data_IF_989893525313
#
_entry.id   IF_989893525313
#
_cell.length_a   1.000
_cell.length_b   1.000
_cell.length_c   1.000
_cell.angle_alpha   90.00
_cell.angle_beta   90.00
_cell.angle_gamma   90.00
#
_symmetry.space_group_name_H-M   'P 1'
#
loop_
_entity.id
_entity.type
_entity.pdbx_description
1 polymer ?
#
# COMPACT_ATOMS: atom_id res chain seq x y z
N UNK A 1 12.82 -6.32 -4.94
CA UNK A 1 11.67 -6.89 -5.71
C UNK A 1 10.85 -5.76 -5.36
N UNK A 2 10.01 -5.04 -6.26
CA UNK A 2 8.71 -4.31 -6.20
C UNK A 2 7.71 -5.38 -5.42
N UNK A 3 7.36 -4.47 -3.99
CA UNK A 3 6.17 -4.81 -3.29
C UNK A 3 5.11 -4.18 -3.77
N UNK A 4 4.69 -4.84 -5.36
CA UNK A 4 3.23 -4.19 -5.83
C UNK A 4 1.91 -4.46 -4.38
N UNK A 5 1.17 -3.93 -4.14
CA UNK A 5 0.13 -3.99 -2.99
C UNK A 5 -0.80 -5.08 -3.87
N UNK A 6 -0.74 -6.31 -2.73
CA UNK A 6 -1.21 -7.34 -3.38
C UNK A 6 -2.79 -7.40 -3.80
N UNK A 7 -3.03 -6.63 -4.86
CA UNK A 7 -4.77 -6.38 -5.11
C UNK A 7 -5.27 -7.45 -5.81
N UNK A 8 -5.81 -8.38 -5.21
CA UNK A 8 -6.45 -9.38 -5.75
C UNK A 8 -7.61 -9.02 -7.06
N UNK A 9 -6.70 -9.74 -8.00
CA UNK A 9 -7.79 -9.41 -9.82
C UNK A 9 -9.44 -9.50 -9.29
N UNK A 10 -10.02 -8.48 -9.18
CA UNK A 10 -11.38 -8.56 -9.29
C UNK A 10 -11.88 -10.13 -9.73
N UNK A 11 -11.74 -10.64 -10.87
CA UNK A 11 -11.74 -12.00 -10.93
C UNK A 11 -11.74 -12.89 -10.31
N UNK A 12 -10.97 -12.86 -9.33
CA UNK A 12 -10.41 -13.76 -8.21
C UNK A 12 -11.51 -13.48 -7.13
N UNK A 13 -11.77 -12.44 -6.55
CA UNK A 13 -13.21 -11.84 -5.32
C UNK A 13 -14.17 -12.53 -6.26
N UNK A 14 -14.66 -12.56 -7.14
CA UNK A 14 -15.84 -12.81 -8.36
C UNK A 14 -15.86 -14.51 -8.13
N UNK A 15 -14.88 -14.97 -8.52
CA UNK A 15 -15.08 -16.27 -8.41
C UNK A 15 -15.12 -17.38 -7.14
N UNK A 16 -14.31 -17.01 -5.95
CA UNK A 16 -14.70 -17.26 -4.78
C UNK A 16 -16.09 -16.85 -3.80
N UNK A 17 -16.76 -15.78 -4.67
CA UNK A 17 -18.33 -15.72 -4.33
C UNK A 17 -18.79 -16.45 -5.40
N UNK A 18 -18.57 -16.75 -6.30
CA UNK A 18 -19.73 -17.83 -7.36
C UNK A 18 -19.45 -19.05 -6.59
N UNK A 19 -18.42 -19.98 -6.48
CA UNK A 19 -18.12 -21.29 -6.17
C UNK A 19 -18.24 -21.28 -4.70
N UNK A 20 -17.57 -20.33 -3.84
CA UNK A 20 -18.07 -20.54 -2.58
C UNK A 20 -19.38 -19.82 -1.99
N UNK A 21 -20.80 -19.34 -2.89
CA UNK A 21 -22.45 -19.14 -2.31
C UNK A 21 -23.04 -19.98 -1.95
N UNK A 22 -22.74 -21.30 -2.50
CA UNK A 22 -23.55 -22.51 -2.52
C UNK A 22 -22.64 -23.16 -0.59
N UNK A 23 -21.78 -22.75 -0.36
CA UNK A 23 -21.09 -22.92 0.68
C UNK A 23 -21.22 -22.22 2.24
N UNK A 24 -21.59 -20.96 1.82
CA UNK A 24 -21.41 -19.81 2.82
C UNK A 24 -22.27 -19.96 4.21
N UNK A 25 -22.86 -21.10 3.97
CA UNK A 25 -24.17 -21.39 5.22
C UNK A 25 -22.97 -22.84 5.56
N UNK A 26 -22.24 -23.03 5.04
CA UNK A 26 -21.41 -24.60 5.74
C UNK A 26 -19.97 -23.53 6.15
N UNK A 27 -19.44 -22.88 5.78
CA UNK A 27 -17.55 -22.17 6.07
C UNK A 27 -18.33 -21.54 7.40
N UNK A 28 -18.76 -21.93 8.44
CA UNK A 28 -18.30 -21.41 9.97
C UNK A 28 -16.97 -22.18 10.56
N UNK A 29 -16.16 -20.89 9.88
CA UNK A 29 -14.46 -20.37 10.11
C UNK A 29 -14.88 -20.17 11.66
N UNK A 30 -15.53 -19.68 12.87
CA UNK A 30 -15.55 -19.25 13.96
C UNK A 30 -15.82 -20.80 14.77
N UNK A 31 -16.07 -21.96 13.87
CA UNK A 31 -16.26 -23.48 14.66
C UNK A 31 -15.05 -23.69 13.97
N UNK A 32 -14.28 -23.24 13.70
CA UNK A 32 -12.80 -24.60 13.23
C UNK A 32 -11.59 -24.45 14.71
N UNK A 33 -11.38 -25.34 14.86
CA UNK A 33 -10.44 -25.54 15.86
C UNK A 33 -9.37 -24.49 16.02
N UNK A 34 -9.28 -23.72 16.53
CA UNK A 34 -8.38 -22.23 16.26
C UNK A 34 -6.84 -22.21 16.49
N UNK A 35 -6.41 -23.82 17.06
CA UNK A 35 -4.41 -24.10 16.85
C UNK A 35 -4.61 -24.82 15.66
N UNK A 36 -5.52 -25.69 15.11
CA UNK A 36 -5.13 -26.18 14.21
C UNK A 36 -5.03 -25.50 12.98
N UNK A 37 -6.19 -24.11 12.51
CA UNK A 37 -6.49 -23.82 12.15
C UNK A 37 -6.46 -22.05 12.22
N UNK A 38 -5.64 -21.63 12.30
CA UNK A 38 -4.90 -20.15 12.57
C UNK A 38 -5.63 -19.38 11.66
N UNK A 39 -4.50 -19.58 10.19
CA UNK A 39 -5.32 -18.60 9.76
C UNK A 39 -6.95 -18.49 9.06
N UNK A 40 -7.18 -19.88 8.82
CA UNK A 40 -8.51 -20.44 8.70
C UNK A 40 -9.91 -19.63 9.44
N UNK A 41 -9.44 -20.11 10.73
CA UNK A 41 -10.63 -19.75 11.87
C UNK A 41 -10.80 -18.23 11.97
N UNK A 42 -9.67 -17.31 11.46
CA UNK A 42 -9.78 -15.87 11.36
C UNK A 42 -10.86 -15.20 10.17
N UNK A 43 -11.03 -15.83 8.96
CA UNK A 43 -11.48 -15.29 7.61
C UNK A 43 -12.81 -15.05 8.48
N UNK A 44 -13.17 -14.41 9.56
CA UNK A 44 -14.14 -13.64 9.83
C UNK A 44 -14.22 -12.59 10.10
N UNK A 45 -15.25 -11.71 10.57
CA UNK A 45 -15.71 -10.32 11.32
C UNK A 45 -15.58 -10.59 12.58
N UNK A 46 -15.10 -9.55 13.38
CA UNK A 46 -15.26 -9.79 14.65
C UNK A 46 -14.48 -10.36 15.58
N UNK A 47 -12.90 -10.39 14.98
CA UNK A 47 -11.75 -10.88 16.00
C UNK A 47 -11.67 -10.14 17.40
N UNK A 48 -11.61 -11.14 18.22
CA UNK A 48 -11.18 -11.08 19.45
C UNK A 48 -9.62 -10.22 19.33
N UNK A 49 -9.46 -9.56 20.19
CA UNK A 49 -7.82 -8.57 20.17
C UNK A 49 -7.35 -9.37 20.95
N UNK A 50 -7.44 -10.03 21.84
CA UNK A 50 -6.15 -11.24 22.51
C UNK A 50 -6.29 -12.72 22.11
N UNK A 51 -7.52 -13.04 21.49
CA UNK A 51 -7.41 -14.60 21.41
C UNK A 51 -7.46 -14.53 19.87
N UNK A 52 -7.64 -13.59 19.13
CA UNK A 52 -7.60 -13.53 17.11
C UNK A 52 -6.42 -12.81 16.38
N UNK A 53 -6.34 -11.37 17.43
CA UNK A 53 -5.33 -10.55 16.56
C UNK A 53 -3.95 -11.27 16.94
N UNK A 54 -3.88 -11.16 18.29
CA UNK A 54 -2.50 -11.56 19.10
C UNK A 54 -1.77 -12.53 18.65
N UNK A 55 -2.83 -13.74 18.60
CA UNK A 55 -2.15 -14.94 18.03
C UNK A 55 -1.86 -14.94 16.34
N UNK A 56 -2.02 -14.29 15.61
CA UNK A 56 -2.32 -14.11 14.27
C UNK A 56 -1.04 -13.33 13.89
N UNK A 57 -0.80 -12.24 14.78
CA UNK A 57 0.37 -11.25 14.52
C UNK A 57 1.27 -12.77 14.41
N UNK A 58 1.88 -12.65 15.62
CA UNK A 58 2.29 -14.16 16.23
C UNK A 58 2.94 -15.44 14.94
N UNK A 59 1.78 -15.64 14.23
CA UNK A 59 1.54 -16.99 13.37
C UNK A 59 2.06 -15.76 12.47
N UNK A 60 2.18 -14.71 12.17
CA UNK A 60 2.72 -13.80 10.81
C UNK A 60 4.37 -13.51 11.01
N UNK A 61 4.54 -13.81 12.45
CA UNK A 61 5.87 -13.07 12.12
C UNK A 61 7.62 -13.80 11.86
N UNK A 62 7.95 -13.24 10.78
CA UNK A 62 8.94 -14.01 9.86
C UNK A 62 8.61 -14.14 9.05
N UNK A 63 7.53 -14.07 8.91
CA UNK A 63 7.03 -14.42 7.28
C UNK A 63 6.21 -13.56 6.16
N UNK A 64 6.81 -12.49 6.26
CA UNK A 64 6.06 -11.27 5.23
C UNK A 64 6.96 -11.09 3.81
N UNK A 65 7.94 -11.75 4.44
CA UNK A 65 8.63 -12.19 2.62
C UNK A 65 7.75 -12.83 1.61
N UNK A 66 6.87 -13.83 2.47
CA UNK A 66 6.13 -14.54 1.77
C UNK A 66 4.81 -14.21 1.40
N UNK A 67 4.95 -14.02 -0.14
CA UNK A 67 3.54 -13.25 -0.50
C UNK A 67 2.38 -13.72 -0.38
N UNK A 68 2.10 -15.26 0.21
CA UNK A 68 0.48 -15.74 0.49
C UNK A 68 -0.02 -15.66 1.90
N UNK A 69 1.57 -15.36 2.63
CA UNK A 69 1.11 -14.75 3.73
C UNK A 69 0.45 -13.27 4.17
N UNK A 70 1.38 -12.61 3.30
CA UNK A 70 0.89 -10.98 3.18
C UNK A 70 -0.04 -10.96 2.34
N UNK A 71 -0.58 -11.33 1.43
CA UNK A 71 -2.49 -11.37 1.05
C UNK A 71 -3.02 -11.88 1.80
N UNK A 72 -3.09 -12.65 2.96
CA UNK A 72 -4.24 -13.09 3.70
C UNK A 72 -4.03 -12.54 4.67
N UNK A 73 -2.97 -12.29 5.75
CA UNK A 73 -2.90 -11.08 6.54
C UNK A 73 -3.71 -9.67 5.94
N UNK A 74 -3.47 -9.32 5.13
CA UNK A 74 -3.47 -7.89 4.22
C UNK A 74 -5.14 -8.40 4.50
N UNK A 75 -5.89 -9.37 3.74
CA UNK A 75 -7.46 -9.73 3.72
C UNK A 75 -8.20 -9.82 4.90
N UNK A 76 -7.33 -9.82 6.10
CA UNK A 76 -7.71 -10.21 7.18
C UNK A 76 -8.41 -9.08 7.89
N UNK A 77 -6.96 -8.44 8.11
CA UNK A 77 -7.06 -7.28 8.75
C UNK A 77 -8.02 -5.87 8.42
N UNK A 78 -8.10 -6.03 6.63
CA UNK A 78 -8.61 -5.13 5.91
C UNK A 78 -10.47 -5.41 6.35
N UNK A 79 -10.67 -6.80 6.55
CA UNK A 79 -12.21 -7.01 7.07
C UNK A 79 -12.02 -6.40 8.27
N UNK A 80 -10.89 -6.24 9.09
CA UNK A 80 -11.59 -6.56 10.55
C UNK A 80 -11.13 -5.14 11.12
N UNK A 81 -11.06 -4.05 10.16
CA UNK A 81 -9.59 -2.80 10.45
C UNK A 81 -10.35 -1.99 11.86
N UNK A 82 -11.40 -1.95 12.21
CA UNK A 82 -11.95 -1.46 13.29
C UNK A 82 -11.64 -2.07 15.08
N UNK A 83 -11.20 -3.51 14.35
CA UNK A 83 -10.67 -4.31 15.86
C UNK A 83 -9.42 -4.03 15.74
N UNK A 84 -8.75 -4.09 14.86
CA UNK A 84 -7.43 -3.97 14.89
C UNK A 84 -6.66 -2.58 15.08
N UNK A 85 -7.44 -1.29 14.95
CA UNK A 85 -7.40 0.43 15.30
C UNK A 85 -7.38 0.05 16.95
N UNK A 86 -8.28 -0.46 17.53
CA UNK A 86 -8.89 -0.66 18.93
C UNK A 86 -7.42 -1.49 19.55
N UNK A 87 -7.03 -2.74 18.63
CA UNK A 87 -6.03 -3.45 19.53
C UNK A 87 -4.56 -2.46 19.22
N UNK A 88 -4.42 -2.09 18.10
CA UNK A 88 -3.46 -0.84 18.61
C UNK A 88 -3.03 0.41 19.65
N UNK A 89 -4.37 0.41 20.38
CA UNK A 89 -4.13 0.66 21.33
C UNK A 89 -4.10 0.21 22.65
N UNK A 90 -4.70 -1.03 22.62
CA UNK A 90 -4.54 -1.88 24.10
C UNK A 90 -3.33 -2.91 23.87
N UNK A 91 -2.54 -3.52 22.74
CA UNK A 91 -1.40 -4.24 22.71
C UNK A 91 0.07 -3.88 22.21
N UNK A 92 0.69 -3.40 23.33
CA UNK A 92 2.45 -3.22 23.11
C UNK A 92 3.31 -4.07 22.37
N UNK A 93 2.90 -5.03 23.20
CA UNK A 93 4.01 -6.73 22.24
C UNK A 93 3.58 -6.54 20.31
N UNK A 94 2.24 -6.28 20.40
CA UNK A 94 1.75 -6.06 18.79
C UNK A 94 2.37 -4.58 17.94
N UNK A 95 1.76 -3.66 18.55
CA UNK A 95 2.55 -2.29 17.96
C UNK A 95 4.22 -2.49 18.34
N UNK A 96 4.78 -3.17 18.91
CA UNK A 96 6.47 -3.50 18.60
C UNK A 96 6.87 -4.49 17.40
N UNK A 97 5.82 -5.28 17.60
CA UNK A 97 6.07 -6.35 16.28
C UNK A 97 5.64 -5.73 15.18
N UNK A 98 4.76 -4.70 14.71
CA UNK A 98 4.99 -4.21 14.22
C UNK A 98 5.36 -2.84 13.23
N UNK A 99 5.99 -1.94 14.49
CA UNK A 99 6.36 -0.98 15.27
C UNK A 99 7.62 -0.05 13.34
N UNK A 100 8.81 -1.62 13.22
CA UNK A 100 9.13 -0.64 11.90
C UNK A 100 8.62 -0.71 10.67
N UNK A 101 7.50 -2.03 10.59
CA UNK A 101 6.98 -1.90 9.30
C UNK A 101 5.79 -0.64 9.00
N UNK A 102 5.79 -0.33 10.47
CA UNK A 102 4.32 0.29 10.60
C UNK A 102 5.09 2.23 10.18
N UNK A 103 6.03 2.18 10.93
CA UNK A 103 7.65 3.47 10.69
C UNK A 103 7.63 3.75 9.38
N UNK A 104 7.75 2.53 8.99
CA UNK A 104 8.82 2.52 7.17
C UNK A 104 7.17 2.77 6.05
N UNK A 105 6.21 2.04 6.49
CA UNK A 105 4.52 2.27 6.06
C UNK A 105 4.57 4.12 6.18
N UNK A 106 4.34 4.47 6.99
CA UNK A 106 4.20 6.08 7.53
C UNK A 106 5.34 7.16 7.13
N UNK A 107 6.94 6.76 6.91
CA UNK A 107 7.71 7.89 6.25
C UNK A 107 7.38 7.53 4.73
N UNK A 108 7.06 6.18 4.33
CA UNK A 108 6.79 6.02 2.91
C UNK A 108 5.36 6.78 2.20
N UNK A 109 4.41 6.68 3.40
CA UNK A 109 2.90 7.58 2.75
C UNK A 109 3.53 8.62 2.76
N UNK A 110 4.25 9.34 3.94
CA UNK A 110 4.65 10.93 4.07
C UNK A 110 5.71 11.12 3.25
N UNK A 111 6.54 10.86 2.06
CA UNK A 111 7.36 11.04 1.18
C UNK A 111 6.65 10.70 0.10
N UNK A 112 5.65 9.81 -0.03
CA UNK A 112 4.49 9.89 -1.56
C UNK A 112 3.83 10.79 -1.35
N UNK A 113 3.14 11.13 -0.10
CA UNK A 113 2.53 12.67 -0.04
C UNK A 113 2.56 13.91 -0.50
N UNK A 114 4.22 13.70 0.03
CA UNK A 114 4.99 15.23 -0.24
C UNK A 114 5.49 15.31 -1.91
N UNK A 115 5.08 14.23 -2.55
CA UNK A 115 5.98 14.07 -3.68
C UNK A 115 4.28 14.58 -4.75
N UNK A 116 3.44 13.87 -4.24
CA UNK A 116 1.90 13.81 -4.75
C UNK A 116 1.71 15.45 -4.77
N UNK A 117 1.68 16.22 -3.48
CA UNK A 117 1.44 17.38 -3.29
C UNK A 117 2.39 18.25 -4.32
N UNK A 118 3.65 18.15 -4.58
CA UNK A 118 4.73 18.91 -5.08
C UNK A 118 3.77 18.70 -6.66
N UNK A 119 4.08 17.38 -6.95
CA UNK A 119 3.22 17.03 -8.72
C UNK A 119 2.37 18.29 -8.98
N UNK A 120 1.21 18.01 -7.82
CA UNK A 120 0.41 18.82 -8.16
C UNK A 120 0.17 20.15 -7.93
N UNK A 121 0.97 21.09 -7.36
CA UNK A 121 1.29 22.42 -7.34
C UNK A 121 2.03 22.46 -8.70
N UNK A 122 3.06 21.72 -9.21
CA UNK A 122 4.15 22.23 -10.53
C UNK A 122 2.95 21.87 -11.33
N UNK A 123 2.11 21.36 -11.61
CA UNK A 123 1.28 20.81 -12.55
C UNK A 123 0.32 22.00 -12.39
N UNK A 124 -0.38 22.60 -11.80
CA UNK A 124 -1.05 23.52 -12.11
C UNK A 124 0.09 24.97 -12.38
N UNK A 125 0.97 24.94 -12.19
CA UNK A 125 2.24 26.25 -12.59
C UNK A 125 2.30 26.08 -14.05
N UNK A 126 2.73 24.45 -14.76
CA UNK A 126 2.36 24.14 -15.91
C UNK A 126 0.99 24.90 -16.84
N UNK A 127 -0.25 24.14 -16.46
CA UNK A 127 -1.31 24.97 -16.80
C UNK A 127 -1.40 25.99 -16.93
N UNK A 128 -0.77 26.81 -15.58
CA UNK A 128 -0.82 28.35 -16.06
C UNK A 128 -0.02 29.09 -16.91
N UNK A 129 0.69 28.00 -17.37
CA UNK A 129 1.57 28.66 -19.07
C UNK A 129 3.08 29.26 -17.94
N UNK A 130 3.74 28.67 -16.85
CA UNK A 130 4.64 29.12 -16.58
C UNK A 130 5.95 28.31 -17.15
N UNK A 131 7.24 28.99 -16.75
CA UNK A 131 8.43 27.97 -18.05
C UNK A 131 8.79 27.83 -16.65
N UNK A 132 9.52 26.59 -17.10
CA UNK A 132 10.33 25.70 -16.00
C UNK A 132 10.90 26.81 -14.91
N UNK A 133 12.00 27.76 -15.16
CA UNK A 133 12.33 28.57 -14.91
C UNK A 133 11.49 29.38 -13.38
N UNK A 134 10.68 29.67 -14.03
CA UNK A 134 9.73 30.14 -13.24
C UNK A 134 8.81 29.55 -11.83
N UNK A 135 8.47 28.14 -12.61
CA UNK A 135 8.22 26.91 -11.46
C UNK A 135 9.13 26.63 -10.75
N UNK A 136 10.52 26.17 -11.02
CA UNK A 136 11.37 25.74 -10.21
C UNK A 136 11.79 27.18 -8.49
N UNK A 137 11.81 28.45 -9.60
CA UNK A 137 11.89 29.52 -8.58
C UNK A 137 10.71 29.78 -7.70
N UNK A 138 9.45 29.43 -7.92
CA UNK A 138 8.19 29.32 -7.25
C UNK A 138 8.09 28.31 -6.03
N UNK A 139 8.99 27.02 -6.29
CA UNK A 139 8.99 26.00 -5.73
C UNK A 139 10.47 26.18 -4.66
N UNK A 140 11.27 27.06 -5.00
CA UNK A 140 11.99 26.90 -4.17
C UNK A 140 13.20 26.14 -4.27
N UNK A 141 13.45 25.39 -5.44
CA UNK A 141 14.21 24.24 -5.91
C UNK A 141 14.50 24.73 -6.85
N UNK A 142 15.81 24.12 -7.99
CA UNK A 142 16.81 24.47 -8.92
C UNK A 142 15.53 23.74 -10.37
N UNK A 143 15.85 24.27 -11.32
CA UNK A 143 15.43 23.89 -12.52
C UNK A 143 15.94 22.34 -12.97
N UNK A 144 17.32 22.26 -12.82
CA UNK A 144 17.64 20.72 -12.93
C UNK A 144 16.52 19.77 -11.97
N UNK A 145 16.18 20.07 -11.14
CA UNK A 145 15.91 19.06 -10.41
C UNK A 145 14.23 18.89 -10.15
N UNK A 146 13.69 19.58 -11.31
CA UNK A 146 12.02 19.53 -11.47
C UNK A 146 12.15 19.12 -12.91
N UNK A 147 13.45 19.55 -14.24
CA UNK A 147 12.79 19.33 -15.35
C UNK A 147 12.97 18.15 -15.79
N UNK A 148 12.97 16.92 -15.35
CA UNK A 148 12.16 15.64 -15.67
C UNK A 148 10.76 15.53 -15.56
N UNK A 149 10.71 16.05 -14.48
CA UNK A 149 9.23 16.22 -14.11
C UNK A 149 8.18 17.40 -14.31
N UNK A 150 8.73 18.31 -14.82
CA UNK A 150 7.92 19.76 -15.84
C UNK A 150 7.91 19.08 -17.00
N UNK A 151 8.82 18.11 -17.48
CA UNK A 151 8.80 18.09 -19.50
C UNK A 151 7.68 16.43 -19.37
N UNK A 152 7.56 15.84 -18.41
CA UNK A 152 6.36 14.56 -17.94
C UNK A 152 5.27 15.10 -17.64
N UNK A 153 5.09 16.49 -17.16
CA UNK A 153 3.43 16.93 -16.78
C UNK A 153 3.14 17.77 -18.38
N UNK A 154 4.09 18.23 -18.92
CA UNK A 154 3.92 18.87 -20.56
C UNK A 154 3.69 17.61 -21.53
N UNK A 155 4.25 16.77 -21.42
CA UNK A 155 3.48 15.63 -22.27
C UNK A 155 3.05 15.20 -22.15
N UNK A 156 1.86 14.63 -21.09
CA UNK A 156 0.78 13.98 -20.34
C UNK A 156 -0.74 14.80 -20.81
N UNK A 157 -0.56 16.43 -21.27
CA UNK A 157 -1.29 17.38 -21.21
C UNK A 157 -2.31 17.38 -19.67
N UNK A 158 -3.14 18.30 -19.95
CA UNK A 158 -4.08 18.76 -18.84
C UNK A 158 -4.85 18.01 -17.89
N UNK A 159 -4.88 16.93 -18.52
CA UNK A 159 -6.31 15.57 -17.95
C UNK A 159 -5.41 14.61 -17.42
N UNK A 160 -3.68 14.89 -17.25
CA UNK A 160 -3.59 13.95 -16.56
C UNK A 160 -3.17 14.50 -14.88
N UNK A 161 -3.71 13.38 -14.15
CA UNK A 161 -4.17 13.49 -12.58
C UNK A 161 -2.66 13.21 -11.86
N UNK A 162 -2.27 14.08 -10.49
CA UNK A 162 -0.83 13.81 -10.16
C UNK A 162 -0.73 12.61 -9.51
N UNK A 163 -1.36 11.40 -9.93
CA UNK A 163 -1.28 10.27 -9.25
C UNK A 163 -0.23 9.42 -10.61
N UNK A 164 -0.95 9.22 -11.49
CA UNK A 164 -0.24 8.94 -13.06
C UNK A 164 0.83 9.96 -13.28
N UNK A 165 1.01 11.01 -13.12
CA UNK A 165 2.38 11.65 -13.11
C UNK A 165 3.38 11.22 -12.21
N UNK A 166 2.96 10.81 -11.02
CA UNK A 166 4.31 9.86 -9.67
C UNK A 166 4.30 8.77 -10.36
N UNK A 167 3.42 7.90 -10.90
CA UNK A 167 3.51 6.31 -11.04
C UNK A 167 4.61 6.42 -12.39
N UNK A 168 4.43 7.18 -13.48
CA UNK A 168 5.13 7.24 -14.14
C UNK A 168 6.80 7.67 -14.28
N UNK A 169 6.87 8.96 -12.97
CA UNK A 169 8.14 9.41 -13.18
C UNK A 169 8.76 8.09 -11.99
N UNK A 170 8.29 7.74 -10.96
CA UNK A 170 8.62 6.12 -10.24
C UNK A 170 9.12 5.19 -10.85
N UNK A 171 8.62 5.14 -12.18
CA UNK A 171 8.73 4.27 -13.11
C UNK A 171 9.86 4.42 -14.28
N UNK A 172 10.12 5.65 -14.22
CA UNK A 172 11.45 6.28 -15.11
C UNK A 172 12.75 5.90 -13.59
N UNK A 173 12.57 6.69 -13.03
CA UNK A 173 13.63 6.43 -11.95
C UNK A 173 14.22 5.09 -12.03
N UNK A 174 13.46 4.12 -11.19
CA UNK A 174 13.59 2.40 -11.49
C UNK A 174 13.83 2.01 -12.11
N UNK A 175 13.80 2.39 -13.91
CA UNK A 175 14.59 2.26 -15.19
C UNK A 175 15.93 2.91 -14.93
N UNK A 176 16.12 3.32 -15.08
CA UNK A 176 17.59 4.48 -14.98
C UNK A 176 18.94 3.55 -14.20
N UNK A 177 18.20 3.18 -12.65
CA UNK A 177 19.04 2.82 -11.56
C UNK A 177 19.77 1.35 -12.09
N UNK A 178 18.71 0.96 -12.53
CA UNK A 178 19.21 -0.75 -13.06
C UNK A 178 20.22 -0.88 -14.29
N UNK A 179 19.87 0.41 -15.23
CA UNK A 179 21.32 0.41 -16.18
C UNK A 179 22.28 0.33 -15.56
N UNK A 180 22.35 1.23 -14.33
CA UNK A 180 23.68 1.39 -13.75
C UNK A 180 24.54 0.28 -13.04
N UNK A 181 23.64 -0.70 -12.13
CA UNK A 181 24.07 -1.79 -11.46
C UNK A 181 24.56 -3.38 -12.65
N UNK A 182 24.26 -2.41 -13.64
CA UNK A 182 24.38 -3.71 -14.89
C UNK A 182 25.85 -3.14 -15.49
N UNK A 183 26.62 -2.13 -15.44
CA UNK A 183 27.74 -1.88 -15.71
C UNK A 183 28.96 -2.07 -14.92
#
# INVERSE_FOLDING_TARGET
MRQQPLQWHPAFQAVMQIELAEYQDWLKYSALPKKENVWLSRLRPGLDVEEDIAVLAQAYQGRDENPLYSAVMELIVRANKKQYEEAKHMCNALRELFAEELEEGRQKGKAEGHCLAFIEILRRKVENGKSLEESAEALEERPEDIEKLYRLIENQGPDADAELIYQLYRADVKSSEKKEEQR
#
